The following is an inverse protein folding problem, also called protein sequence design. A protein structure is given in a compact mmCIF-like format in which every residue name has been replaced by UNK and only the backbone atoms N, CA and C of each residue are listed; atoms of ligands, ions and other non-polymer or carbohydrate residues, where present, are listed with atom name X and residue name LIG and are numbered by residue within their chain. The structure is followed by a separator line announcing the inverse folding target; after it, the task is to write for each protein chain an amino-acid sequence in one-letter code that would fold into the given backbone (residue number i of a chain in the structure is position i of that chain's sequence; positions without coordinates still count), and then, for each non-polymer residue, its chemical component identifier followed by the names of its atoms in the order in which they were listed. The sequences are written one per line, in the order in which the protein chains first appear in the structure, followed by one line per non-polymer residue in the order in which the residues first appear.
data_IF_204647101454
#
_entry.id   IF_204647101454
#
_cell.length_a   1.000
_cell.length_b   1.000
_cell.length_c   1.000
_cell.angle_alpha   90.00
_cell.angle_beta   90.00
_cell.angle_gamma   90.00
#
_symmetry.space_group_name_H-M   'P 1'
#
loop_
_entity.id
_entity.type
_entity.pdbx_description
1 polymer ?
#
# COMPACT_ATOMS: atom_id res chain seq x y z
N UNK A 1 31.07 31.86 20.04
CA UNK A 1 30.02 31.90 18.71
C UNK A 1 29.93 31.48 17.24
N UNK A 2 31.37 31.69 16.70
CA UNK A 2 31.51 30.85 15.87
C UNK A 2 31.17 29.16 15.26
N UNK A 3 32.19 28.77 16.77
CA UNK A 3 32.07 27.49 17.07
C UNK A 3 30.94 26.57 17.00
N UNK A 4 30.10 27.41 18.20
CA UNK A 4 28.60 27.12 18.56
C UNK A 4 27.76 26.95 17.25
N UNK A 5 27.52 28.07 16.19
CA UNK A 5 27.07 27.90 14.98
C UNK A 5 27.36 26.68 14.29
N UNK A 6 28.89 26.52 14.19
CA UNK A 6 29.05 25.27 13.31
C UNK A 6 28.52 24.28 14.06
N UNK A 7 28.62 23.94 15.04
CA UNK A 7 28.16 22.69 16.06
C UNK A 7 26.51 22.48 15.84
N UNK A 8 25.65 23.13 15.58
CA UNK A 8 24.66 23.53 15.65
C UNK A 8 24.43 23.17 13.58
N UNK A 9 24.68 23.96 13.24
CA UNK A 9 25.03 23.59 11.48
C UNK A 9 25.09 21.84 11.55
N UNK A 10 26.30 21.24 11.89
CA UNK A 10 26.44 19.91 12.01
C UNK A 10 25.36 18.89 12.36
N UNK A 11 24.72 19.42 13.91
CA UNK A 11 23.75 18.96 14.54
C UNK A 11 22.56 18.16 13.36
N UNK A 12 22.26 19.27 12.61
CA UNK A 12 20.95 19.68 11.62
C UNK A 12 21.06 18.44 10.71
N UNK A 13 22.86 18.49 10.00
CA UNK A 13 22.43 17.01 8.99
C UNK A 13 22.68 16.00 9.22
N UNK A 14 22.60 15.70 11.14
CA UNK A 14 22.60 14.18 11.19
C UNK A 14 21.48 13.51 11.50
N UNK A 15 20.38 14.66 11.58
CA UNK A 15 18.86 14.35 12.00
C UNK A 15 18.63 13.60 10.85
N UNK A 16 18.85 13.76 9.15
CA UNK A 16 18.19 13.10 8.21
C UNK A 16 18.29 11.82 8.13
N UNK A 17 18.14 10.85 8.76
CA UNK A 17 18.36 9.70 8.92
C UNK A 17 16.77 8.87 8.63
N UNK A 18 16.51 8.46 7.49
CA UNK A 18 15.13 7.62 7.31
C UNK A 18 15.51 6.43 8.22
N UNK A 19 14.72 6.41 9.28
CA UNK A 19 15.00 5.91 10.55
C UNK A 19 14.14 4.69 9.96
N UNK A 20 14.63 3.34 10.90
CA UNK A 20 13.96 1.91 10.28
C UNK A 20 12.71 1.87 10.32
N UNK A 21 11.63 2.46 10.52
CA UNK A 21 10.43 2.43 10.43
C UNK A 21 10.01 3.38 8.62
N UNK A 22 10.69 3.82 8.05
CA UNK A 22 9.99 4.05 6.58
C UNK A 22 9.72 2.73 6.12
N UNK A 23 11.18 1.83 5.92
CA UNK A 23 10.71 0.71 5.28
C UNK A 23 10.35 -0.70 5.80
N UNK A 24 9.26 -0.51 6.86
CA UNK A 24 8.52 -1.08 7.69
C UNK A 24 8.54 -2.97 6.82
N UNK A 25 8.70 -3.63 7.50
CA UNK A 25 9.08 -5.19 7.34
C UNK A 25 7.71 -5.96 6.52
N UNK A 26 7.00 -5.31 6.52
CA UNK A 26 5.33 -5.74 5.53
C UNK A 26 5.40 -5.29 4.10
N UNK A 27 4.70 -5.78 2.77
CA UNK A 27 4.28 -5.28 1.57
C UNK A 27 2.93 -4.24 1.80
N UNK A 28 3.54 -3.40 1.42
CA UNK A 28 2.18 -2.00 1.01
C UNK A 28 1.80 -2.71 0.26
N UNK A 29 0.01 -1.89 -0.16
CA UNK A 29 -0.63 -2.03 -1.46
C UNK A 29 0.42 -1.94 -2.84
N UNK A 30 0.38 -2.10 -3.59
CA UNK A 30 1.25 -2.31 -5.21
C UNK A 30 2.51 -1.74 -4.75
N UNK A 31 3.43 -2.45 -3.32
CA UNK A 31 4.66 -2.69 -2.71
C UNK A 31 5.44 -3.25 -4.15
N UNK A 32 6.72 -3.27 -4.67
CA UNK A 32 6.92 -4.57 -5.56
C UNK A 32 7.42 -5.66 -4.71
N UNK A 33 7.32 -6.87 -5.07
CA UNK A 33 7.49 -8.07 -3.94
C UNK A 33 8.60 -8.81 -4.76
N UNK A 34 9.60 -9.45 -4.24
CA UNK A 34 10.48 -10.08 -4.54
C UNK A 34 10.11 -11.63 -4.32
N UNK A 35 8.76 -12.19 -3.69
CA UNK A 35 8.35 -12.98 -3.52
C UNK A 35 7.64 -14.15 -4.44
N UNK A 36 6.95 -13.14 -5.33
CA UNK A 36 6.54 -13.56 -6.68
C UNK A 36 7.38 -13.43 -7.84
N UNK A 37 6.90 -13.98 -9.13
CA UNK A 37 8.25 -14.27 -10.32
C UNK A 37 7.54 -12.68 -10.96
N UNK A 38 6.29 -12.41 -10.36
CA UNK A 38 5.76 -11.41 -11.23
C UNK A 38 5.91 -10.10 -10.80
N UNK A 39 6.93 -9.81 -9.77
CA UNK A 39 7.06 -8.62 -9.05
C UNK A 39 6.18 -7.81 -7.79
N UNK A 40 4.33 -8.53 -8.16
CA UNK A 40 3.57 -8.09 -7.67
C UNK A 40 3.36 -8.26 -5.86
N UNK A 41 2.78 -7.42 -4.94
CA UNK A 41 2.52 -7.89 -3.51
C UNK A 41 1.15 -7.68 -4.04
N UNK A 42 0.12 -7.01 -4.61
CA UNK A 42 -1.22 -7.69 -4.70
C UNK A 42 -1.29 -8.66 -5.30
N UNK A 43 -1.94 -10.35 -4.85
CA UNK A 43 -2.46 -10.94 -5.47
C UNK A 43 -4.08 -11.24 -5.53
N UNK A 44 -4.02 -11.31 -6.86
CA UNK A 44 -5.84 -11.61 -7.43
C UNK A 44 -6.20 -12.81 -6.55
N UNK A 45 -7.70 -12.52 -5.95
CA UNK A 45 -8.22 -13.87 -5.80
C UNK A 45 -8.47 -14.78 -6.89
N UNK A 46 -8.95 -16.20 -6.43
CA UNK A 46 -9.50 -16.83 -7.12
C UNK A 46 -10.26 -16.95 -7.58
N UNK A 47 -10.22 -17.06 -9.19
CA UNK A 47 -11.44 -17.25 -9.89
C UNK A 47 -12.86 -17.18 -9.17
N UNK A 48 -13.52 -16.87 -9.61
CA UNK A 48 -15.35 -17.33 -8.79
C UNK A 48 -14.87 -16.56 -7.43
N UNK A 49 -14.34 -16.09 -6.91
CA UNK A 49 -14.12 -15.84 -5.15
C UNK A 49 -15.01 -14.39 -5.27
N UNK A 50 -16.08 -14.69 -4.62
CA UNK A 50 -17.36 -13.13 -3.76
C UNK A 50 -16.55 -12.98 -2.67
N UNK A 51 -16.48 -11.88 -2.44
CA UNK A 51 -16.20 -11.12 -1.42
C UNK A 51 -17.43 -11.17 -0.38
N UNK A 52 -17.21 -11.08 0.79
CA UNK A 52 -18.16 -10.60 1.47
C UNK A 52 -18.75 -9.31 1.38
N UNK A 53 -19.83 -8.93 1.33
CA UNK A 53 -20.40 -7.42 1.02
C UNK A 53 -20.46 -7.43 -0.95
N UNK A 54 -19.86 -7.80 -1.80
CA UNK A 54 -19.74 -7.90 -3.18
C UNK A 54 -20.76 -9.11 -3.82
N UNK A 55 -21.59 -9.64 -2.84
CA UNK A 55 -22.65 -10.03 -3.32
C UNK A 55 -24.31 -9.33 -4.02
N UNK A 56 -23.85 -8.57 -5.37
CA UNK A 56 -24.71 -8.10 -6.09
C UNK A 56 -26.04 -8.61 -5.91
N UNK A 57 -26.60 -8.13 -4.94
CA UNK A 57 -28.53 -8.39 -4.96
C UNK A 57 -29.26 -7.78 -5.92
N UNK A 58 -29.02 -6.40 -6.09
CA UNK A 58 -29.35 -5.42 -6.87
C UNK A 58 -29.10 -5.49 -8.55
N UNK A 59 -29.66 -6.52 -9.26
CA UNK A 59 -29.34 -6.95 -10.47
C UNK A 59 -29.73 -5.60 -11.70
N UNK A 60 -30.51 -4.77 -11.81
CA UNK A 60 -30.78 -3.19 -11.87
C UNK A 60 -29.70 -2.45 -11.92
N UNK A 61 -29.04 -2.00 -10.44
CA UNK A 61 -28.40 -1.22 -10.08
C UNK A 61 -26.65 -1.89 -11.08
N UNK A 62 -26.76 -3.04 -10.45
CA UNK A 62 -24.79 -3.71 -11.22
C UNK A 62 -25.30 -4.00 -12.43
N UNK A 63 -26.07 -4.83 -13.25
CA UNK A 63 -26.10 -4.91 -14.77
C UNK A 63 -26.92 -3.64 -15.67
N UNK A 64 -27.74 -3.05 -14.92
CA UNK A 64 -28.68 -2.20 -15.64
C UNK A 64 -29.66 -3.16 -16.70
N UNK A 65 -30.26 -4.16 -15.75
CA UNK A 65 -31.28 -5.54 -16.36
C UNK A 65 -32.33 -5.61 -15.50
N UNK A 66 -33.56 -5.39 -16.00
CA UNK A 66 -34.65 -6.28 -14.87
C UNK A 66 -33.83 -7.62 -14.46
N UNK A 67 -34.78 -7.83 -13.22
CA UNK A 67 -34.50 -9.32 -12.61
C UNK A 67 -35.09 -10.38 -14.00
N UNK A 68 -34.47 -11.50 -13.94
CA UNK A 68 -35.06 -12.75 -14.44
C UNK A 68 -35.82 -12.50 -13.23
N UNK A 69 -37.10 -12.84 -13.61
CA UNK A 69 -38.40 -13.60 -12.58
C UNK A 69 -37.68 -15.31 -12.94
#
# INVERSE_FOLDING_TARGET
MRLSAAAIACLLVISCSDDEMQDVPHFRPMQESILFADGTSARTPPQGTLARGQLDTDVALHYGREPTS
#
